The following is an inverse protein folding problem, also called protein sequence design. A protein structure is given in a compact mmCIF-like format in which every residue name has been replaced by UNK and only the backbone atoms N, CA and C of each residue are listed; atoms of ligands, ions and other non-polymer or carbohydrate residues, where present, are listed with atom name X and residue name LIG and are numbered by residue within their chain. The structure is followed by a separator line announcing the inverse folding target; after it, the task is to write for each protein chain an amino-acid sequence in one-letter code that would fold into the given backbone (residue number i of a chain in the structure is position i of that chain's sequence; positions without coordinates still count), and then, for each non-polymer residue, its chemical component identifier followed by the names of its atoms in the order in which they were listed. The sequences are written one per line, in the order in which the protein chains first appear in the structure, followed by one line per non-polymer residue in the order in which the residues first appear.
data_IF_134097146942
#
_entry.id   IF_134097146942
#
_cell.length_a   1.000
_cell.length_b   1.000
_cell.length_c   1.000
_cell.angle_alpha   90.00
_cell.angle_beta   90.00
_cell.angle_gamma   90.00
#
_symmetry.space_group_name_H-M   'P 1'
#
loop_
_entity.id
_entity.type
_entity.pdbx_description
1 polymer ?
#
# COMPACT_ATOMS: atom_id res chain seq x y z
N UNK A 1 -55.52 -21.58 33.83
CA UNK A 1 -56.93 -21.51 35.45
C UNK A 1 -56.62 -19.75 35.72
N UNK A 2 -58.04 -18.93 35.68
CA UNK A 2 -57.99 -17.64 35.74
C UNK A 2 -58.16 -17.10 37.31
N UNK A 3 -57.86 -16.37 37.75
CA UNK A 3 -57.52 -16.16 38.45
C UNK A 3 -58.36 -14.48 38.82
N UNK A 4 -59.12 -14.25 39.74
CA UNK A 4 -60.14 -12.95 39.69
C UNK A 4 -59.85 -11.72 39.45
N UNK A 5 -58.48 -10.79 39.58
CA UNK A 5 -57.95 -10.04 39.82
C UNK A 5 -57.56 -9.27 38.39
N UNK A 6 -57.72 -9.81 37.45
CA UNK A 6 -57.46 -8.94 36.39
C UNK A 6 -55.99 -8.81 35.72
N UNK A 7 -55.63 -9.39 36.51
CA UNK A 7 -53.58 -9.57 35.49
C UNK A 7 -53.17 -10.30 35.18
N UNK A 8 -53.20 -10.09 33.91
CA UNK A 8 -52.14 -12.07 32.76
C UNK A 8 -50.95 -11.67 33.73
N UNK A 9 -50.66 -12.83 34.79
CA UNK A 9 -49.62 -13.05 34.69
C UNK A 9 -48.83 -13.51 33.46
N UNK A 10 -47.49 -12.47 32.95
CA UNK A 10 -47.05 -12.97 31.96
C UNK A 10 -45.71 -14.15 32.76
N UNK A 11 -45.83 -15.25 32.49
CA UNK A 11 -44.65 -16.12 32.47
C UNK A 11 -43.73 -16.19 31.53
N UNK A 12 -42.58 -15.00 31.63
CA UNK A 12 -41.63 -14.88 31.32
C UNK A 12 -40.60 -16.16 31.74
N UNK A 13 -40.74 -16.89 30.72
CA UNK A 13 -39.29 -18.05 30.76
C UNK A 13 -38.59 -17.17 30.17
N UNK A 14 -37.37 -16.57 31.76
CA UNK A 14 -35.87 -15.93 31.59
C UNK A 14 -35.55 -17.62 31.18
N UNK A 15 -34.39 -16.96 29.34
CA UNK A 15 -34.64 -18.21 28.90
C UNK A 15 -32.93 -17.77 29.93
N UNK A 16 -32.68 -18.89 30.61
CA UNK A 16 -31.36 -19.00 31.33
C UNK A 16 -30.32 -18.98 30.00
N UNK A 17 -29.36 -17.80 30.22
CA UNK A 17 -28.29 -17.49 29.13
C UNK A 17 -27.70 -19.11 29.47
N UNK A 18 -27.34 -19.16 28.31
CA UNK A 18 -26.26 -20.29 27.63
C UNK A 18 -24.92 -20.32 28.80
N UNK A 19 -24.40 -20.95 29.37
CA UNK A 19 -23.30 -21.38 29.78
C UNK A 19 -22.68 -21.47 29.05
N UNK A 20 -21.67 -20.19 28.47
CA UNK A 20 -20.59 -20.03 27.51
C UNK A 20 -19.72 -20.90 28.57
N UNK A 21 -18.75 -21.35 28.56
CA UNK A 21 -17.21 -21.93 29.23
C UNK A 21 -16.57 -20.74 28.88
N UNK A 22 -15.15 -20.71 30.13
CA UNK A 22 -14.47 -19.53 30.50
C UNK A 22 -13.24 -19.73 29.45
N UNK A 23 -13.28 -20.61 28.46
CA UNK A 23 -12.59 -20.78 27.36
C UNK A 23 -13.26 -19.98 26.10
N UNK A 24 -14.58 -20.18 25.90
CA UNK A 24 -15.05 -19.54 24.60
C UNK A 24 -15.55 -18.12 24.97
N UNK A 25 -15.97 -17.52 26.49
CA UNK A 25 -15.88 -16.48 26.61
C UNK A 25 -14.23 -15.64 26.25
N UNK A 26 -13.40 -16.39 26.79
CA UNK A 26 -11.77 -15.68 26.79
C UNK A 26 -11.81 -15.61 25.18
N UNK A 27 -11.85 -16.58 23.91
CA UNK A 27 -11.77 -16.90 22.84
C UNK A 27 -12.48 -15.33 22.49
N UNK A 28 -13.95 -14.95 22.33
CA UNK A 28 -14.04 -14.31 21.88
C UNK A 28 -13.76 -13.02 22.60
N UNK A 29 -13.35 -12.41 23.80
CA UNK A 29 -12.54 -11.23 24.01
C UNK A 29 -11.64 -11.19 23.55
N UNK A 30 -10.75 -12.01 23.01
CA UNK A 30 -9.37 -12.56 21.99
C UNK A 30 -9.63 -11.47 20.76
N UNK A 31 -10.81 -12.22 20.42
CA UNK A 31 -11.24 -12.10 18.76
C UNK A 31 -11.99 -10.56 18.98
N UNK A 32 -12.49 -10.38 19.74
CA UNK A 32 -13.08 -8.94 20.26
C UNK A 32 -12.22 -7.54 19.78
N UNK A 33 -10.93 -8.09 20.52
CA UNK A 33 -9.85 -6.83 21.07
C UNK A 33 -8.71 -7.21 19.55
N UNK A 34 -8.41 -7.95 19.14
CA UNK A 34 -7.49 -8.37 17.81
C UNK A 34 -8.92 -7.63 17.12
N UNK A 35 -9.88 -7.27 17.16
CA UNK A 35 -10.90 -6.45 15.81
C UNK A 35 -10.43 -4.92 16.31
N UNK A 36 -10.67 -4.99 17.51
CA UNK A 36 -10.58 -3.20 18.13
C UNK A 36 -9.04 -3.35 17.82
N UNK A 37 -8.12 -3.64 17.98
CA UNK A 37 -6.77 -3.27 17.81
C UNK A 37 -6.30 -3.23 16.15
N UNK A 38 -7.64 -3.90 15.22
CA UNK A 38 -6.79 -3.66 13.79
C UNK A 38 -7.64 -2.21 13.58
N UNK A 39 -9.18 -2.57 14.12
CA UNK A 39 -9.82 -0.72 13.76
C UNK A 39 -8.99 0.52 14.30
N UNK A 40 -8.21 0.56 15.47
CA UNK A 40 -7.44 1.28 15.77
C UNK A 40 -6.22 1.90 14.71
N UNK A 41 -5.65 1.14 14.15
CA UNK A 41 -4.63 1.30 13.35
C UNK A 41 -4.82 1.37 12.70
N UNK A 42 -5.85 0.60 11.49
CA UNK A 42 -6.93 1.19 10.25
C UNK A 42 -7.01 2.47 10.52
N UNK A 43 -7.94 3.39 11.52
CA UNK A 43 -7.59 4.84 11.98
C UNK A 43 -6.93 5.43 12.16
N UNK A 44 -5.37 4.80 12.69
CA UNK A 44 -4.12 5.80 12.90
C UNK A 44 -3.25 5.75 11.76
N UNK A 45 -3.50 4.95 10.75
CA UNK A 45 -2.98 4.92 9.36
C UNK A 45 -3.42 5.99 8.68
N UNK A 46 -5.06 5.92 8.13
CA UNK A 46 -5.62 7.07 7.87
C UNK A 46 -5.51 8.78 8.22
N UNK A 47 -5.43 8.85 9.77
CA UNK A 47 -4.83 10.35 9.92
C UNK A 47 -3.64 10.51 9.84
N UNK A 48 -2.30 9.78 10.09
CA UNK A 48 -1.37 9.64 10.20
C UNK A 48 -1.15 10.12 8.72
N UNK A 49 -1.77 9.51 7.66
CA UNK A 49 -1.78 9.52 6.00
C UNK A 49 -2.25 11.34 5.72
N UNK A 50 -3.50 11.44 6.42
CA UNK A 50 -4.11 12.85 6.46
C UNK A 50 -2.98 13.66 6.78
N UNK A 51 -2.38 13.79 7.80
CA UNK A 51 -1.53 14.62 8.17
C UNK A 51 -0.17 14.98 7.78
N UNK A 52 0.69 14.15 6.80
CA UNK A 52 1.11 13.96 6.01
C UNK A 52 0.73 14.72 4.82
N UNK A 53 -0.11 14.57 4.19
CA UNK A 53 -0.52 15.29 3.06
C UNK A 53 -0.52 16.28 3.46
N UNK A 54 -1.26 17.30 4.63
CA UNK A 54 -1.45 18.48 4.47
C UNK A 54 -0.23 19.25 4.81
N UNK A 55 0.83 18.24 5.19
CA UNK A 55 1.81 19.26 5.46
C UNK A 55 2.59 19.14 4.24
N UNK A 56 2.54 18.09 3.25
CA UNK A 56 3.07 18.23 2.01
C UNK A 56 2.79 19.02 1.39
N UNK A 57 1.59 19.79 1.49
CA UNK A 57 0.78 20.76 0.64
C UNK A 57 1.00 22.01 1.18
N UNK A 58 1.62 22.28 2.46
CA UNK A 58 2.42 23.37 3.11
C UNK A 58 4.05 23.37 2.33
N UNK A 59 4.29 22.99 1.54
CA UNK A 59 5.62 22.72 1.78
C UNK A 59 6.40 21.76 2.16
N UNK A 60 6.12 21.55 3.40
CA UNK A 60 7.11 20.80 4.73
C UNK A 60 7.37 19.41 3.64
N UNK A 61 8.57 18.73 3.54
CA UNK A 61 8.97 17.52 2.97
C UNK A 61 10.00 16.85 4.15
N UNK A 62 9.92 17.25 5.34
CA UNK A 62 10.05 16.11 6.63
C UNK A 62 8.92 15.69 6.89
N UNK A 63 9.66 14.01 6.53
CA UNK A 63 8.61 13.21 7.17
C UNK A 63 7.90 13.49 8.73
N UNK A 64 6.54 13.57 8.84
CA UNK A 64 6.09 13.42 10.05
C UNK A 64 6.27 11.96 11.16
N UNK A 65 6.38 12.38 11.99
CA UNK A 65 6.43 12.00 13.49
C UNK A 65 5.82 10.28 13.25
N UNK A 66 4.61 10.51 13.17
CA UNK A 66 3.73 9.49 12.68
C UNK A 66 4.33 8.70 11.83
N UNK A 67 5.16 8.61 11.13
CA UNK A 67 5.09 8.08 9.19
C UNK A 67 5.38 7.01 9.80
N UNK A 68 5.51 5.67 9.28
CA UNK A 68 5.94 4.37 9.46
C UNK A 68 7.28 4.30 8.38
N UNK A 69 7.58 5.09 7.78
CA UNK A 69 8.46 5.06 6.51
C UNK A 69 9.84 6.10 7.40
N UNK A 70 11.05 5.38 6.53
CA UNK A 70 12.10 6.04 7.08
C UNK A 70 12.55 7.38 6.37
N UNK A 71 13.50 8.08 7.00
CA UNK A 71 13.37 9.78 6.79
C UNK A 71 13.84 9.73 4.86
N UNK A 72 13.16 10.39 4.06
CA UNK A 72 13.01 10.75 2.74
C UNK A 72 12.48 9.83 1.82
N UNK A 73 11.72 8.91 2.70
CA UNK A 73 10.60 7.97 1.32
C UNK A 73 9.30 8.36 2.25
N UNK A 74 8.19 8.27 0.69
CA UNK A 74 6.73 8.67 1.50
C UNK A 74 5.89 7.74 1.20
N UNK A 75 5.65 8.04 2.46
CA UNK A 75 4.09 7.13 3.16
C UNK A 75 2.65 7.23 2.16
N UNK A 76 2.54 6.29 1.52
CA UNK A 76 1.19 6.10 0.65
C UNK A 76 0.88 4.56 0.94
N UNK A 77 -0.93 4.60 0.81
CA UNK A 77 -1.35 3.47 1.13
C UNK A 77 -0.89 2.36 1.73
N UNK A 78 -0.47 1.28 1.62
CA UNK A 78 0.65 0.29 2.72
C UNK A 78 2.21 0.19 2.43
N UNK A 79 2.52 0.93 1.54
CA UNK A 79 3.62 1.30 1.09
C UNK A 79 4.74 2.53 1.24
N UNK A 80 5.73 2.28 1.20
CA UNK A 80 6.90 3.66 1.37
C UNK A 80 7.56 3.56 0.10
N UNK A 81 7.25 5.42 -0.99
CA UNK A 81 8.07 5.12 -1.86
C UNK A 81 9.51 5.96 -1.26
N UNK A 82 9.87 5.55 -2.41
CA UNK A 82 11.97 6.00 -2.47
C UNK A 82 11.91 6.65 -3.39
N UNK A 83 12.49 7.59 -4.29
CA UNK A 83 12.54 9.15 -5.54
C UNK A 83 14.10 9.02 -5.09
N UNK A 84 14.57 8.39 -5.90
CA UNK A 84 16.20 8.36 -5.84
C UNK A 84 17.06 8.93 -7.17
N UNK A 85 17.80 9.86 -7.10
CA UNK A 85 18.49 10.93 -8.28
C UNK A 85 20.04 10.13 -8.73
N UNK A 86 20.19 8.67 -8.62
CA UNK A 86 21.18 8.09 -9.46
C UNK A 86 20.59 7.41 -10.62
N UNK A 87 21.82 7.69 -11.58
CA UNK A 87 21.40 7.40 -12.81
C UNK A 87 22.51 6.48 -13.50
N UNK A 88 21.46 4.72 -13.17
CA UNK A 88 21.74 3.19 -13.28
C UNK A 88 20.57 2.99 -14.58
N UNK A 89 21.17 1.75 -14.81
CA UNK A 89 20.37 0.55 -15.83
C UNK A 89 19.57 0.25 -14.89
N UNK A 90 18.39 -0.23 -15.42
CA UNK A 90 17.63 -0.99 -14.70
C UNK A 90 18.09 -2.07 -13.59
N UNK A 91 19.21 -2.93 -14.19
CA UNK A 91 19.52 -4.08 -13.51
C UNK A 91 19.85 -3.63 -12.04
N UNK A 92 20.84 -2.48 -11.95
CA UNK A 92 21.70 -1.55 -11.19
C UNK A 92 20.29 -1.15 -10.63
N UNK A 93 19.75 -0.76 -10.73
CA UNK A 93 18.34 -0.07 -10.21
C UNK A 93 17.90 -1.15 -9.39
N UNK A 94 17.24 -1.84 -9.74
CA UNK A 94 16.91 -2.99 -9.05
C UNK A 94 17.77 -3.43 -7.96
N UNK A 95 19.22 -3.57 -8.03
CA UNK A 95 20.18 -4.13 -7.37
C UNK A 95 19.66 -2.62 -6.13
N UNK A 96 19.97 -1.69 -6.45
CA UNK A 96 20.15 -0.65 -5.65
C UNK A 96 18.73 -0.72 -4.82
N UNK A 97 17.46 -0.82 -5.08
CA UNK A 97 16.17 -1.39 -4.44
C UNK A 97 16.77 -2.20 -3.12
N UNK A 98 17.30 -3.24 -4.41
CA UNK A 98 16.99 -4.59 -3.20
C UNK A 98 18.43 -4.07 -2.10
N UNK A 99 19.06 -3.86 -1.92
CA UNK A 99 20.82 -3.00 -1.09
C UNK A 99 19.48 -2.38 -0.38
N UNK A 100 18.33 -1.78 -0.29
CA UNK A 100 17.38 -0.93 0.80
C UNK A 100 16.14 -1.98 1.10
N UNK A 101 16.10 -3.32 1.40
CA UNK A 101 15.42 -4.12 1.49
C UNK A 101 13.89 -3.49 0.74
N UNK A 102 13.95 -3.13 -0.49
CA UNK A 102 12.88 -2.65 -1.77
C UNK A 102 12.71 -3.01 -2.93
N UNK A 103 12.19 -2.79 -3.75
CA UNK A 103 12.08 -3.30 -5.00
C UNK A 103 11.90 -2.03 -5.69
N UNK A 104 11.66 -2.36 -7.08
CA UNK A 104 11.49 -1.10 -8.21
C UNK A 104 10.09 -0.95 -8.03
N UNK A 105 9.28 0.49 -8.17
CA UNK A 105 8.19 0.89 -8.56
C UNK A 105 7.43 -0.29 -9.38
N UNK A 106 6.18 -0.89 -8.86
CA UNK A 106 4.86 -1.42 -9.54
C UNK A 106 3.90 -0.19 -9.18
N UNK A 107 3.82 0.05 -10.36
CA UNK A 107 2.06 0.99 -10.77
C UNK A 107 0.91 0.09 -11.14
N UNK A 108 0.45 -1.00 -10.51
CA UNK A 108 -0.93 -1.78 -10.83
C UNK A 108 -2.36 -1.37 -10.45
N UNK A 109 -2.41 0.05 -10.13
CA UNK A 109 -3.76 0.25 -9.94
C UNK A 109 -3.74 2.20 -10.10
N UNK A 110 -4.70 2.98 -10.63
CA UNK A 110 -4.82 3.82 -10.50
C UNK A 110 -4.60 5.29 -9.14
N UNK A 111 -4.83 4.33 -8.22
CA UNK A 111 -4.34 5.31 -6.70
C UNK A 111 -2.92 5.44 -6.82
N UNK A 112 -1.94 4.73 -7.29
CA UNK A 112 -0.34 4.69 -7.37
C UNK A 112 -0.26 6.01 -8.59
N UNK A 113 -0.65 5.55 -9.80
CA UNK A 113 -0.09 5.76 -10.71
C UNK A 113 -0.58 7.94 -10.74
N UNK A 114 -1.76 8.06 -9.90
CA UNK A 114 -1.88 9.62 -10.03
C UNK A 114 -1.05 10.32 -8.35
N UNK A 115 -1.07 9.40 -7.54
CA UNK A 115 -0.45 9.60 -6.65
C UNK A 115 1.64 9.84 -6.94
N UNK A 116 1.82 9.12 -7.93
CA UNK A 116 3.09 8.61 -8.27
C UNK A 116 3.59 10.26 -9.50
N UNK A 117 2.44 9.96 -10.31
CA UNK A 117 2.48 11.57 -11.29
C UNK A 117 2.14 12.50 -11.03
N UNK A 118 1.60 12.89 -9.49
CA UNK A 118 1.59 14.45 -8.91
C UNK A 118 2.95 14.60 -8.47
N UNK A 119 4.06 13.79 -8.29
CA UNK A 119 5.27 13.93 -7.53
C UNK A 119 6.46 13.64 -8.27
N UNK A 120 6.70 13.12 -10.02
CA UNK A 120 7.95 13.35 -10.88
C UNK A 120 7.19 13.45 -11.88
N UNK A 121 7.81 14.62 -12.81
CA UNK A 121 8.46 14.70 -14.00
C UNK A 121 9.63 14.30 -14.73
N UNK A 122 10.37 13.68 -13.62
CA UNK A 122 11.83 12.68 -14.16
C UNK A 122 11.33 11.74 -14.71
N UNK A 123 12.34 11.03 -15.60
CA UNK A 123 12.39 9.81 -16.17
C UNK A 123 13.32 8.59 -15.01
N UNK A 124 12.24 7.92 -14.87
CA UNK A 124 12.64 6.88 -13.69
C UNK A 124 12.36 5.85 -13.85
N UNK A 125 12.88 4.51 -13.78
CA UNK A 125 12.48 3.07 -13.48
C UNK A 125 11.69 2.86 -12.98
N UNK A 126 10.71 1.69 -13.47
CA UNK A 126 10.02 0.48 -12.56
C UNK A 126 10.14 -0.17 -12.76
N UNK A 127 9.50 -1.20 -12.22
CA UNK A 127 10.02 -2.80 -11.52
C UNK A 127 9.64 -3.55 -12.94
N UNK A 128 9.04 -3.04 -14.23
CA UNK A 128 8.26 -3.50 -15.26
C UNK A 128 9.36 -3.75 -16.23
N UNK A 129 9.09 -5.61 -15.88
CA UNK A 129 10.16 -6.26 -17.62
C UNK A 129 9.68 -6.83 -18.22
N UNK A 130 10.05 -7.38 -19.36
CA UNK A 130 10.04 -8.74 -20.12
C UNK A 130 11.48 -9.43 -20.79
N UNK A 131 11.50 -10.48 -20.95
CA UNK A 131 12.58 -11.51 -21.33
C UNK A 131 12.86 -11.26 -22.85
N UNK A 132 11.63 -11.04 -23.62
CA UNK A 132 11.90 -10.90 -25.46
C UNK A 132 10.54 -10.23 -25.50
N UNK A 133 10.59 -9.97 -26.63
CA UNK A 133 9.99 -8.99 -27.28
C UNK A 133 7.77 -9.56 -27.61
N UNK A 134 8.63 -10.71 -27.53
CA UNK A 134 6.55 -11.35 -28.18
C UNK A 134 6.82 -12.02 -26.58
N UNK A 135 7.06 -11.72 -25.23
CA UNK A 135 6.75 -12.47 -24.37
C UNK A 135 5.84 -11.08 -23.03
N UNK A 136 5.06 -11.44 -22.43
CA UNK A 136 3.92 -10.80 -21.35
C UNK A 136 5.11 -9.84 -20.18
N UNK A 137 4.54 -8.31 -20.11
CA UNK A 137 5.06 -7.78 -19.01
C UNK A 137 5.02 -8.48 -18.14
N UNK A 138 6.00 -8.28 -16.89
CA UNK A 138 6.27 -9.13 -15.65
C UNK A 138 6.72 -7.61 -15.10
N UNK A 139 6.08 -7.38 -13.19
CA UNK A 139 6.45 -6.82 -12.20
C UNK A 139 7.31 -8.07 -11.79
N UNK A 140 8.36 -7.15 -10.48
CA UNK A 140 9.12 -7.87 -9.68
C UNK A 140 9.16 -8.98 -9.23
N UNK A 141 7.90 -8.87 -9.19
CA UNK A 141 6.84 -10.01 -7.62
C UNK A 141 6.19 -11.19 -8.90
N UNK A 142 6.29 -11.34 -10.06
CA UNK A 142 5.93 -11.94 -10.85
C UNK A 142 4.79 -11.85 -11.31
N UNK A 143 3.96 -10.74 -11.01
CA UNK A 143 2.46 -10.69 -11.57
C UNK A 143 2.87 -9.81 -12.65
N UNK A 144 1.60 -10.10 -13.56
CA UNK A 144 1.64 -9.41 -15.33
C UNK A 144 0.95 -8.36 -14.78
N UNK A 145 1.19 -7.30 -15.65
CA UNK A 145 0.81 -5.80 -16.25
C UNK A 145 -1.13 -6.32 -16.18
N UNK A 146 -1.87 -5.32 -15.84
CA UNK A 146 -3.45 -6.19 -15.81
C UNK A 146 -3.66 -5.15 -16.89
N UNK A 147 -4.72 -5.89 -17.42
CA UNK A 147 -5.36 -5.10 -18.71
C UNK A 147 -5.53 -3.67 -19.13
N UNK A 148 -6.01 -3.22 -17.82
CA UNK A 148 -6.43 -1.61 -17.04
C UNK A 148 -5.00 -1.00 -17.57
N UNK A 149 -4.12 -1.37 -17.22
CA UNK A 149 -2.58 -0.90 -17.27
C UNK A 149 -2.16 -0.47 -18.54
N UNK A 150 -2.71 -1.65 -19.21
CA UNK A 150 -1.73 -1.17 -20.35
C UNK A 150 -2.11 -0.09 -21.31
N UNK A 151 -2.82 0.64 -21.13
CA UNK A 151 -2.97 1.67 -21.99
C UNK A 151 -2.33 2.25 -21.57
N UNK A 152 -1.07 2.89 -20.17
CA UNK A 152 -0.46 3.23 -20.12
C UNK A 152 0.64 2.73 -20.49
N UNK A 153 0.86 2.04 -21.12
CA UNK A 153 1.96 1.05 -21.63
C UNK A 153 2.39 1.75 -23.08
N UNK A 154 3.63 2.65 -23.67
CA UNK A 154 3.71 2.80 -25.15
C UNK A 154 4.12 2.02 -25.71
N UNK A 155 4.04 1.64 -27.14
CA UNK A 155 4.70 0.92 -28.35
C UNK A 155 6.17 0.78 -28.29
N UNK A 156 6.42 -0.63 -27.53
CA UNK A 156 7.83 -0.89 -27.81
C UNK A 156 8.74 -1.67 -29.32
N UNK A 157 9.75 -1.08 -29.38
CA UNK A 157 10.43 -2.15 -30.61
C UNK A 157 11.68 -2.88 -30.24
N UNK A 158 11.70 -3.98 -30.60
CA UNK A 158 13.20 -4.70 -30.95
C UNK A 158 13.15 -4.93 -29.40
N UNK A 159 14.22 -5.03 -28.95
CA UNK A 159 14.78 -5.72 -27.61
C UNK A 159 14.40 -4.41 -26.34
N UNK A 160 13.85 -3.64 -26.58
CA UNK A 160 13.25 -2.35 -25.60
C UNK A 160 12.69 -3.61 -24.65
N UNK A 161 13.32 -4.14 -23.57
CA UNK A 161 12.58 -5.14 -22.72
C UNK A 161 12.60 -4.44 -20.88
N UNK A 162 12.80 -3.45 -20.79
CA UNK A 162 12.66 -2.46 -19.42
C UNK A 162 11.56 -1.52 -19.98
N UNK A 163 10.75 -0.68 -18.87
CA UNK A 163 10.01 0.23 -18.88
C UNK A 163 10.09 1.13 -17.61
N UNK A 164 10.68 2.88 -18.42
CA UNK A 164 10.47 3.64 -17.65
C UNK A 164 9.64 4.19 -17.15
N UNK A 165 8.99 4.97 -16.36
CA UNK A 165 7.99 5.70 -16.10
C UNK A 165 8.36 7.54 -15.84
N UNK A 166 7.59 8.29 -17.06
CA UNK A 166 7.67 9.43 -17.51
C UNK A 166 6.27 10.00 -17.23
N UNK A 167 6.06 11.37 -17.21
CA UNK A 167 4.73 12.04 -17.44
C UNK A 167 3.44 11.33 -17.59
N UNK A 168 3.52 10.43 -16.25
CA UNK A 168 2.09 9.66 -16.19
C UNK A 168 2.04 8.24 -17.02
N UNK A 169 2.87 7.82 -17.62
CA UNK A 169 3.01 6.96 -18.80
C UNK A 169 4.64 5.74 -18.62
N UNK A 170 3.84 4.84 -19.12
CA UNK A 170 5.66 3.76 -18.85
C UNK A 170 6.04 3.81 -20.39
N UNK A 171 7.27 3.64 -20.40
CA UNK A 171 7.83 3.58 -21.45
C UNK A 171 8.75 2.18 -21.62
N UNK A 172 8.62 1.58 -22.76
CA UNK A 172 9.26 0.73 -23.01
C UNK A 172 11.10 1.38 -23.70
N UNK A 173 11.89 0.87 -22.80
CA UNK A 173 13.11 1.18 -23.17
C UNK A 173 14.46 0.13 -23.15
N UNK A 174 15.63 0.48 -24.01
CA UNK A 174 16.82 -0.80 -23.31
C UNK A 174 17.35 0.00 -22.27
N UNK A 175 17.28 -1.95 -21.24
CA UNK A 175 17.20 -1.90 -20.28
C UNK A 175 18.97 -1.60 -19.74
N UNK A 176 19.63 -1.30 -20.77
CA UNK A 176 21.43 -0.56 -20.52
C UNK A 176 21.00 0.75 -20.57
N UNK A 177 19.91 1.48 -20.92
CA UNK A 177 19.60 3.21 -20.86
C UNK A 177 19.86 3.20 -19.51
N UNK A 178 20.65 4.42 -18.57
CA UNK A 178 20.54 4.77 -17.56
C UNK A 178 19.33 6.17 -17.44
N UNK A 179 18.71 5.89 -16.46
CA UNK A 179 17.51 6.27 -15.39
C UNK A 179 17.56 6.72 -14.43
N UNK A 180 16.80 7.67 -14.01
CA UNK A 180 16.82 7.86 -12.05
C UNK A 180 15.69 6.01 -11.88
N UNK A 181 15.64 6.35 -10.47
CA UNK A 181 14.69 5.67 -9.96
C UNK A 181 14.06 5.24 -8.91
N UNK A 182 13.18 4.31 -9.06
CA UNK A 182 11.71 4.50 -7.56
C UNK A 182 11.85 3.66 -7.09
N UNK A 183 11.95 3.33 -5.66
CA UNK A 183 12.12 2.42 -5.27
C UNK A 183 10.59 2.02 -4.25
N UNK A 184 9.90 0.48 -3.95
CA UNK A 184 9.08 0.55 -2.99
C UNK A 184 9.25 -0.36 -2.08
N UNK A 185 8.33 -0.08 -0.72
CA UNK A 185 8.40 -1.20 0.24
C UNK A 185 7.40 -1.44 0.83
N UNK A 186 6.81 -2.17 1.93
CA UNK A 186 5.83 -2.64 2.85
C UNK A 186 6.10 -1.11 3.56
N UNK A 187 5.27 -0.54 4.31
CA UNK A 187 5.28 0.36 5.68
C UNK A 187 5.56 -0.86 6.69
N UNK A 188 6.27 -0.13 8.14
CA UNK A 188 5.54 -0.37 8.81
C UNK A 188 4.59 -0.10 9.80
N UNK A 189 4.48 -0.91 11.04
CA UNK A 189 3.25 -0.45 11.90
C UNK A 189 3.18 1.02 12.19
N UNK A 190 2.00 2.02 11.98
CA UNK A 190 1.73 3.37 12.45
C UNK A 190 2.06 3.47 13.76
N UNK A 191 3.11 3.79 14.46
CA UNK A 191 3.09 4.23 16.14
C UNK A 191 1.66 4.93 16.82
N UNK A 192 0.85 4.60 17.15
CA UNK A 192 -0.51 5.11 17.74
C UNK A 192 0.40 6.26 18.50
N UNK A 193 1.30 6.28 19.48
CA UNK A 193 1.58 7.40 20.20
C UNK A 193 2.21 8.28 19.60
N UNK A 194 2.32 7.95 18.48
CA UNK A 194 3.17 9.30 17.92
C UNK A 194 2.05 10.44 16.75
N UNK A 195 0.82 9.73 16.67
CA UNK A 195 -0.12 10.55 15.81
C UNK A 195 -0.25 11.92 16.61
N UNK A 196 -0.33 13.48 16.32
CA UNK A 196 -0.57 14.36 16.60
C UNK A 196 -1.71 14.81 17.58
#
# INVERSE_FOLDING_TARGET
MQDEDGYVTLNIKTRKPALISAVMQHNYLQDENENRTGTLQQLAKRFCQYVIKQSELKGAFKGHKCSPCDTNWRYYGDNCYGFFRHNLTWKESKQYCTDLNATLLKIDNHNILEYIKARTGLIRWVGLSRQKSNEVWKWEDGSVLSENMFELLEDGKGNMNCANFHNGKMHPTFCENKHYLMCERKAGMTKVDQLP
#
